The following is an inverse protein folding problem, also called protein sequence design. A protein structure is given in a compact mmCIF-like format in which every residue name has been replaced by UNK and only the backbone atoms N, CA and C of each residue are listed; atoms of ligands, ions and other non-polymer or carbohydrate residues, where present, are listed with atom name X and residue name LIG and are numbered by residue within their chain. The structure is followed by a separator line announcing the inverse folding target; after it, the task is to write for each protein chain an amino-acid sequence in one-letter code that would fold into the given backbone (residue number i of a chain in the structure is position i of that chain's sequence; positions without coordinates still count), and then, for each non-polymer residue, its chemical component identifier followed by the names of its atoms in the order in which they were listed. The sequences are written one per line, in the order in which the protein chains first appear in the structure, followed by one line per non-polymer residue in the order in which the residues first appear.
data_IF_259828377561
#
_entry.id   IF_259828377561
#
_cell.length_a   1.000
_cell.length_b   1.000
_cell.length_c   1.000
_cell.angle_alpha   90.00
_cell.angle_beta   90.00
_cell.angle_gamma   90.00
#
_symmetry.space_group_name_H-M   'P 1'
#
loop_
_entity.id
_entity.type
_entity.pdbx_description
1 polymer ?
#
# COMPACT_ATOMS: atom_id res chain seq x y z
N UNK A 1 -57.68 7.21 -22.73
CA UNK A 1 -56.18 6.25 -22.46
C UNK A 1 -54.79 6.92 -22.82
N UNK A 2 -55.11 8.36 -23.75
CA UNK A 2 -53.71 8.90 -24.38
C UNK A 2 -53.11 9.35 -23.33
N UNK A 3 -53.24 10.20 -22.27
CA UNK A 3 -52.59 11.12 -21.36
C UNK A 3 -51.27 10.35 -20.31
N UNK A 4 -51.62 8.88 -20.20
CA UNK A 4 -50.69 8.40 -19.45
C UNK A 4 -49.43 7.69 -19.69
N UNK A 5 -49.42 7.76 -21.10
CA UNK A 5 -47.88 7.47 -21.91
C UNK A 5 -47.25 8.27 -22.00
N UNK A 6 -47.63 9.62 -22.26
CA UNK A 6 -46.69 10.48 -22.26
C UNK A 6 -46.14 11.31 -20.92
N UNK A 7 -46.47 11.23 -19.67
CA UNK A 7 -45.76 11.03 -18.42
C UNK A 7 -45.06 10.24 -18.15
N UNK A 8 -44.93 8.75 -18.98
CA UNK A 8 -44.18 7.75 -18.40
C UNK A 8 -42.62 7.89 -19.31
N UNK A 9 -43.04 8.49 -20.56
CA UNK A 9 -41.95 8.67 -21.49
C UNK A 9 -40.70 10.13 -20.62
N UNK A 10 -41.78 10.87 -20.33
CA UNK A 10 -40.60 11.71 -19.64
C UNK A 10 -39.86 11.44 -18.71
N UNK A 11 -41.01 10.60 -17.62
CA UNK A 11 -39.89 10.28 -16.35
C UNK A 11 -39.47 9.23 -16.54
N UNK A 12 -38.78 8.08 -17.39
CA UNK A 12 -38.01 7.44 -18.21
C UNK A 12 -36.58 8.83 -18.61
N UNK A 13 -36.93 9.47 -19.41
CA UNK A 13 -36.00 10.26 -19.82
C UNK A 13 -35.58 10.82 -18.54
N UNK A 14 -35.49 11.56 -17.47
CA UNK A 14 -35.45 11.98 -16.41
C UNK A 14 -34.31 10.99 -15.93
N UNK A 15 -34.85 10.07 -15.36
CA UNK A 15 -33.92 8.69 -15.03
C UNK A 15 -32.84 8.29 -15.87
N UNK A 16 -33.21 8.45 -16.99
CA UNK A 16 -31.68 7.79 -17.79
C UNK A 16 -31.00 9.40 -17.82
N UNK A 17 -30.73 10.42 -17.95
CA UNK A 17 -30.20 11.38 -17.73
C UNK A 17 -29.29 11.62 -16.45
N UNK A 18 -30.21 10.96 -15.14
CA UNK A 18 -29.62 11.20 -13.81
C UNK A 18 -28.65 9.75 -14.11
N UNK A 19 -28.56 8.96 -14.78
CA UNK A 19 -27.94 8.00 -14.41
C UNK A 19 -26.92 8.03 -15.19
N UNK A 20 -26.53 8.82 -16.56
CA UNK A 20 -26.17 9.23 -17.32
C UNK A 20 -24.72 10.18 -16.66
N UNK A 21 -25.51 11.07 -16.14
CA UNK A 21 -24.94 12.36 -15.57
C UNK A 21 -23.79 11.72 -13.80
N UNK A 22 -24.56 10.23 -13.18
CA UNK A 22 -24.32 9.96 -11.84
C UNK A 22 -22.96 9.51 -12.26
N UNK A 23 -22.95 8.69 -13.76
CA UNK A 23 -21.79 7.48 -14.11
C UNK A 23 -20.09 8.52 -14.38
N UNK A 24 -20.25 9.61 -15.09
CA UNK A 24 -18.83 10.57 -15.01
C UNK A 24 -18.14 10.49 -13.54
N UNK A 25 -18.84 10.92 -12.76
CA UNK A 25 -18.04 11.33 -11.35
C UNK A 25 -17.26 10.00 -10.97
N UNK A 26 -17.74 8.87 -11.36
CA UNK A 26 -16.71 7.47 -10.77
C UNK A 26 -15.64 7.36 -11.74
N UNK A 27 -15.36 7.56 -12.30
CA UNK A 27 -13.83 7.07 -13.04
C UNK A 27 -13.10 7.90 -12.82
N UNK A 28 -12.76 8.94 -11.79
CA UNK A 28 -11.61 9.72 -11.49
C UNK A 28 -10.95 9.13 -10.36
N UNK A 29 -11.39 8.38 -9.93
CA UNK A 29 -10.69 7.31 -8.81
C UNK A 29 -10.49 6.45 -8.84
N UNK A 30 -9.78 6.19 -10.21
CA UNK A 30 -8.80 5.62 -10.54
C UNK A 30 -7.39 5.21 -9.50
N UNK A 31 -6.84 4.06 -8.80
CA UNK A 31 -5.37 4.37 -8.27
C UNK A 31 -4.36 4.54 -9.46
N UNK A 32 -3.92 5.92 -9.36
CA UNK A 32 -2.68 5.62 -9.99
C UNK A 32 -1.98 4.49 -10.63
N UNK A 33 -1.71 4.18 -11.80
CA UNK A 33 -1.47 2.80 -12.88
C UNK A 33 0.07 3.24 -12.08
N UNK A 34 0.52 2.19 -11.17
CA UNK A 34 1.88 2.72 -11.18
C UNK A 34 3.21 2.41 -12.43
N UNK A 35 3.10 3.68 -12.85
CA UNK A 35 3.78 3.84 -13.88
C UNK A 35 5.84 3.95 -13.50
N UNK A 36 6.02 2.98 -13.54
CA UNK A 36 7.81 2.43 -13.11
C UNK A 36 7.72 1.16 -13.47
N UNK A 37 9.32 1.12 -13.61
CA UNK A 37 10.20 0.01 -13.97
C UNK A 37 9.81 -0.81 -12.66
N UNK A 38 9.14 -2.30 -12.80
CA UNK A 38 8.89 -3.11 -11.49
C UNK A 38 10.19 -3.18 -11.10
N UNK A 39 10.19 -2.52 -9.69
CA UNK A 39 11.62 -2.72 -8.33
C UNK A 39 12.01 -4.24 -8.63
N UNK A 40 13.24 -4.08 -8.62
CA UNK A 40 14.60 -5.37 -8.89
C UNK A 40 13.77 -6.50 -7.91
N UNK A 41 13.90 -7.58 -7.83
CA UNK A 41 13.57 -9.09 -7.14
C UNK A 41 14.48 -8.46 -5.61
N UNK A 42 15.92 -8.36 -6.30
CA UNK A 42 16.68 -7.64 -5.05
C UNK A 42 16.13 -6.25 -3.96
N UNK A 43 15.57 -5.73 -4.84
CA UNK A 43 15.40 -4.23 -4.29
C UNK A 43 15.29 -4.05 -2.97
N UNK A 44 14.42 -4.73 -2.95
CA UNK A 44 13.51 -5.00 -1.32
C UNK A 44 14.51 -5.89 0.04
N UNK A 45 15.53 -6.83 -0.42
CA UNK A 45 16.64 -7.08 0.62
C UNK A 45 17.65 -6.10 0.74
N UNK A 46 17.73 -5.32 -0.46
CA UNK A 46 18.80 -4.29 -0.40
C UNK A 46 18.39 -3.39 1.17
N UNK A 47 16.97 -2.86 0.79
CA UNK A 47 16.19 -1.95 1.52
C UNK A 47 16.53 -2.31 3.05
N UNK A 48 16.07 -3.37 2.99
CA UNK A 48 16.19 -3.90 4.69
C UNK A 48 17.82 -4.29 5.01
N UNK A 49 18.59 -4.13 4.09
CA UNK A 49 19.85 -4.48 5.31
C UNK A 49 20.28 -2.91 4.97
N UNK A 50 19.80 -1.96 4.48
CA UNK A 50 20.41 -0.59 4.51
C UNK A 50 19.45 -0.30 5.96
N UNK A 51 18.10 -0.63 6.05
CA UNK A 51 17.73 -0.26 7.51
C UNK A 51 17.54 -1.13 8.61
N UNK A 52 18.34 -2.53 8.43
CA UNK A 52 18.87 -2.81 9.42
C UNK A 52 20.12 -2.94 9.73
N UNK A 53 21.15 -2.07 9.31
CA UNK A 53 22.19 -1.06 9.30
C UNK A 53 22.01 0.21 10.33
N UNK A 54 20.76 0.58 9.58
CA UNK A 54 20.38 2.29 10.70
C UNK A 54 19.86 2.06 12.19
N UNK A 55 19.25 0.23 12.21
CA UNK A 55 18.70 0.26 13.55
C UNK A 55 20.18 -0.23 14.43
N UNK A 56 21.16 -0.95 14.01
CA UNK A 56 22.72 -1.00 14.68
C UNK A 56 23.25 -0.25 14.98
N UNK A 57 22.92 0.96 13.95
CA UNK A 57 23.84 2.24 14.05
C UNK A 57 23.12 3.49 15.12
N UNK A 58 21.84 3.37 15.11
CA UNK A 58 20.95 3.83 16.41
C UNK A 58 21.06 2.70 17.60
N UNK A 59 21.17 1.48 17.90
CA UNK A 59 21.73 0.73 19.38
C UNK A 59 23.10 1.19 19.77
N UNK A 60 23.85 1.13 18.25
CA UNK A 60 25.29 1.75 18.87
C UNK A 60 25.45 3.16 19.57
N UNK A 61 25.09 4.04 19.05
CA UNK A 61 24.94 5.60 19.40
C UNK A 61 23.87 5.48 20.41
N UNK A 62 23.34 4.53 20.80
CA UNK A 62 22.68 4.80 22.14
C UNK A 62 20.62 5.84 21.95
N UNK A 63 20.52 5.95 20.45
CA UNK A 63 19.45 6.32 20.36
C UNK A 63 18.30 5.52 20.76
N UNK A 64 18.85 4.26 20.54
CA UNK A 64 17.53 3.51 20.84
C UNK A 64 17.67 2.77 22.47
N UNK A 65 17.15 3.24 23.53
CA UNK A 65 16.89 3.14 24.94
C UNK A 65 16.98 1.36 25.14
N UNK A 66 17.61 0.53 26.06
CA UNK A 66 17.25 -0.66 26.20
C UNK A 66 16.08 -1.49 26.09
N UNK A 67 15.18 -0.38 26.68
CA UNK A 67 13.82 -1.06 26.82
C UNK A 67 12.85 -1.09 25.52
N UNK A 68 13.42 -0.25 24.73
CA UNK A 68 13.09 -0.23 23.44
C UNK A 68 13.40 -1.59 22.25
N UNK A 69 14.41 -2.12 22.63
CA UNK A 69 15.12 -2.54 22.01
C UNK A 69 14.16 -3.81 22.01
N UNK A 70 13.42 -5.03 22.14
CA UNK A 70 12.85 -5.90 21.67
C UNK A 70 11.63 -5.62 21.17
N UNK A 71 10.95 -4.92 21.42
CA UNK A 71 10.18 -4.04 20.06
C UNK A 71 11.41 -3.93 18.74
N UNK A 72 12.28 -3.02 18.58
CA UNK A 72 12.89 -2.82 17.95
C UNK A 72 13.24 -4.49 16.78
N UNK A 73 13.73 -5.42 18.06
CA UNK A 73 13.90 -6.42 17.41
C UNK A 73 12.78 -7.44 16.89
N UNK A 74 11.75 -7.11 17.34
CA UNK A 74 10.60 -7.89 16.55
C UNK A 74 9.67 -7.62 15.19
N UNK A 75 10.03 -6.02 15.43
CA UNK A 75 9.47 -5.89 13.79
C UNK A 75 11.09 -5.54 12.97
N UNK A 76 11.91 -5.71 13.33
CA UNK A 76 13.06 -6.25 12.29
C UNK A 76 12.71 -7.56 11.69
N UNK A 77 12.48 -8.78 12.56
CA UNK A 77 12.21 -9.83 12.37
C UNK A 77 11.04 -10.31 11.53
N UNK A 78 10.24 -9.32 11.85
CA UNK A 78 9.12 -9.34 10.76
C UNK A 78 9.45 -8.64 9.50
N UNK A 79 10.02 -8.03 9.49
CA UNK A 79 10.16 -7.39 7.83
C UNK A 79 11.65 -8.21 7.24
N UNK A 80 12.40 -8.82 7.95
CA UNK A 80 13.21 -9.69 7.40
C UNK A 80 12.69 -10.97 7.12
N UNK A 81 11.52 -11.40 7.67
CA UNK A 81 10.58 -12.67 7.00
C UNK A 81 10.17 -12.23 6.08
N UNK A 82 9.32 -11.18 6.15
CA UNK A 82 8.24 -10.66 4.82
C UNK A 82 9.36 -10.83 3.45
N UNK A 83 10.47 -9.91 3.67
CA UNK A 83 11.50 -9.68 2.60
C UNK A 83 12.10 -11.06 2.01
N UNK A 84 12.35 -12.14 2.83
CA UNK A 84 12.82 -12.46 2.90
C UNK A 84 11.83 -13.91 1.49
N UNK A 85 10.56 -14.22 2.36
CA UNK A 85 9.47 -14.34 1.51
C UNK A 85 8.88 -13.99 0.04
N UNK A 86 9.23 -12.39 0.09
CA UNK A 86 9.20 -11.65 -1.14
C UNK A 86 9.83 -12.34 -2.25
N UNK A 87 10.94 -12.07 -1.71
CA UNK A 87 12.19 -12.74 -2.86
C UNK A 87 12.46 -14.27 -3.31
N UNK A 88 11.61 -15.26 -2.50
CA UNK A 88 11.59 -16.49 -3.10
C UNK A 88 10.76 -16.80 -3.67
N UNK A 89 9.13 -16.05 -3.41
CA UNK A 89 8.09 -15.71 -4.29
C UNK A 89 7.49 -15.19 -5.47
N UNK A 90 8.20 -13.97 -5.21
CA UNK A 90 7.94 -12.86 -6.28
C UNK A 90 7.10 -12.65 -6.39
N UNK A 91 5.61 -12.68 -5.84
CA UNK A 91 4.35 -12.64 -5.68
C UNK A 91 4.12 -11.00 -5.77
N UNK A 92 3.06 -10.79 -6.33
CA UNK A 92 2.42 -9.02 -5.65
C UNK A 92 2.11 -8.95 -4.30
N UNK A 93 1.36 -10.07 -3.68
CA UNK A 93 0.65 -9.80 -2.46
C UNK A 93 1.90 -10.27 -1.71
N UNK A 94 2.64 -11.10 -1.55
CA UNK A 94 4.32 -10.74 -1.09
C UNK A 94 5.25 -9.40 -0.71
N UNK A 95 5.23 -9.20 -2.06
CA UNK A 95 5.55 -7.96 -2.45
C UNK A 95 5.42 -6.78 -1.74
N UNK A 96 3.66 -6.34 -1.60
CA UNK A 96 3.12 -5.65 -0.80
C UNK A 96 3.51 -5.75 1.19
N UNK A 97 3.24 -7.10 1.02
CA UNK A 97 3.67 -7.70 2.85
C UNK A 97 5.14 -7.19 3.32
N UNK A 98 5.99 -7.27 2.24
CA UNK A 98 7.25 -6.94 2.75
C UNK A 98 7.49 -5.25 2.54
N UNK A 99 7.07 -4.90 1.51
CA UNK A 99 6.83 -3.33 1.49
C UNK A 99 6.73 -2.42 2.87
N UNK A 100 5.19 -3.09 3.09
CA UNK A 100 4.61 -2.88 4.29
C UNK A 100 5.59 -3.12 5.59
N UNK A 101 6.07 -4.21 6.05
CA UNK A 101 7.17 -4.52 6.63
C UNK A 101 7.87 -3.59 7.02
N UNK A 102 8.41 -3.55 5.69
CA UNK A 102 9.59 -2.52 5.89
C UNK A 102 9.43 -1.13 6.28
N UNK A 103 8.47 -0.67 6.09
CA UNK A 103 7.85 0.58 6.35
C UNK A 103 7.46 0.66 7.72
N UNK A 104 6.92 -0.43 8.43
CA UNK A 104 7.05 -0.51 9.80
C UNK A 104 8.46 -0.35 10.41
N UNK A 105 9.11 -1.28 10.13
CA UNK A 105 10.53 -1.02 10.76
C UNK A 105 11.44 0.26 10.62
N UNK A 106 11.06 0.71 9.53
CA UNK A 106 12.05 2.35 9.09
C UNK A 106 11.39 3.07 10.32
N UNK A 107 9.77 3.33 10.14
CA UNK A 107 9.21 4.03 11.34
C UNK A 107 9.63 3.60 13.21
N UNK A 108 9.54 2.70 12.95
CA UNK A 108 10.28 2.13 14.45
C UNK A 108 11.63 3.19 14.48
N UNK A 109 12.73 3.46 13.81
CA UNK A 109 13.43 3.71 13.86
C UNK A 109 13.51 5.17 14.56
N UNK A 110 14.63 5.46 15.13
CA UNK A 110 14.90 6.94 15.57
C UNK A 110 15.52 7.54 14.43
N UNK A 111 14.76 9.14 14.35
CA UNK A 111 15.34 9.84 12.88
C UNK A 111 16.31 11.12 13.14
#
# INVERSE_FOLDING_TARGET
MLLKASHSRIAARKICLILVMGGFLSACAGTPPHHGVPPSPNARLYAYLVAHGMARGAVMSGQIKPQNIQQIAAVDLSAQKAVFTALERQTSRDNIKADTALTDFLDALPR
#
